data_IF_024884583321
#
_entry.id   IF_024884583321
#
_cell.length_a   1.000
_cell.length_b   1.000
_cell.length_c   1.000
_cell.angle_alpha   90.00
_cell.angle_beta   90.00
_cell.angle_gamma   90.00
#
_symmetry.space_group_name_H-M   'P 1'
#
loop_
_entity.id
_entity.type
_entity.pdbx_description
1 polymer ?
#
# COMPACT_ATOMS: atom_id res chain seq x y z
N UNK A 1 -39.60 -22.26 -12.59
CA UNK A 1 -40.05 -21.19 -11.81
C UNK A 1 -38.76 -20.34 -11.45
N UNK A 2 -38.56 -18.90 -12.37
CA UNK A 2 -37.19 -18.64 -11.84
C UNK A 2 -37.62 -17.25 -11.38
N UNK A 3 -36.76 -17.67 -9.80
CA UNK A 3 -36.83 -16.34 -9.26
C UNK A 3 -35.85 -15.33 -9.39
N UNK A 4 -36.52 -14.23 -9.53
CA UNK A 4 -35.38 -13.10 -9.96
C UNK A 4 -35.46 -12.44 -8.27
N UNK A 5 -34.25 -12.12 -7.66
CA UNK A 5 -33.45 -11.25 -6.69
C UNK A 5 -32.76 -10.27 -7.30
N UNK A 6 -33.53 -8.93 -8.31
CA UNK A 6 -32.56 -8.07 -8.12
C UNK A 6 -31.68 -7.42 -6.54
N UNK A 7 -30.51 -7.20 -6.00
CA UNK A 7 -30.18 -6.85 -5.39
C UNK A 7 -29.30 -5.49 -5.47
N UNK A 8 -29.81 -4.19 -5.51
CA UNK A 8 -29.07 -2.97 -5.33
C UNK A 8 -28.17 -2.91 -3.97
N UNK A 9 -26.83 -2.85 -3.82
CA UNK A 9 -26.54 -1.94 -3.27
C UNK A 9 -25.31 -1.24 -3.64
N UNK A 10 -25.30 -0.11 -2.73
CA UNK A 10 -24.93 1.06 -3.07
C UNK A 10 -23.25 1.35 -3.60
N UNK A 11 -23.49 1.88 -4.56
CA UNK A 11 -21.85 2.25 -5.05
C UNK A 11 -21.39 3.69 -3.87
N UNK A 12 -21.24 3.31 -2.98
CA UNK A 12 -19.65 3.37 -2.08
C UNK A 12 -18.51 3.02 -2.26
N UNK A 13 -17.58 4.41 -3.16
CA UNK A 13 -16.53 3.97 -3.47
C UNK A 13 -15.41 3.17 -2.59
N UNK A 14 -14.71 2.55 -2.71
CA UNK A 14 -14.21 1.55 -1.87
C UNK A 14 -13.22 3.08 -1.23
N UNK A 15 -12.28 3.47 -0.10
CA UNK A 15 -11.88 4.86 0.55
C UNK A 15 -10.52 4.31 -0.86
N UNK A 16 -10.68 5.93 -1.74
CA UNK A 16 -9.32 5.95 -2.41
C UNK A 16 -8.58 5.86 -1.52
N UNK A 17 -7.30 4.71 -1.60
CA UNK A 17 -6.06 5.46 -1.40
C UNK A 17 -5.74 6.49 -1.50
N UNK A 18 -5.26 7.05 -0.15
CA UNK A 18 -3.92 8.43 -0.41
C UNK A 18 -3.46 8.46 -1.33
N UNK A 19 -3.14 8.67 -2.55
CA UNK A 19 -2.50 9.05 -3.49
C UNK A 19 -1.01 9.59 -2.84
N UNK A 20 -0.23 8.85 -2.61
CA UNK A 20 1.07 8.91 -1.32
C UNK A 20 1.73 10.07 -1.90
N UNK A 21 1.73 11.28 -2.66
CA UNK A 21 2.41 12.04 -2.73
C UNK A 21 2.81 13.16 -1.72
N UNK A 22 2.28 12.43 -0.61
CA UNK A 22 3.18 12.99 0.81
C UNK A 22 4.92 12.94 0.91
N UNK A 23 5.27 14.00 0.59
CA UNK A 23 6.83 14.11 0.88
C UNK A 23 7.60 12.96 2.18
N UNK A 24 8.24 11.97 1.36
CA UNK A 24 9.01 10.76 2.43
C UNK A 24 8.89 12.03 3.46
N UNK A 25 8.25 11.51 4.55
CA UNK A 25 8.75 12.17 5.78
C UNK A 25 9.93 12.66 6.49
N UNK A 26 10.29 13.35 6.47
CA UNK A 26 11.78 13.86 6.96
C UNK A 26 12.51 12.92 7.76
N UNK A 27 13.73 12.58 7.44
CA UNK A 27 14.99 11.56 8.32
C UNK A 27 14.70 12.63 10.16
N UNK A 28 14.65 13.79 10.13
CA UNK A 28 14.11 13.91 11.19
C UNK A 28 13.27 13.30 12.37
N UNK A 29 11.94 12.87 11.60
CA UNK A 29 10.72 11.85 12.20
C UNK A 29 11.46 10.63 12.63
N UNK A 30 12.49 9.82 11.38
CA UNK A 30 13.03 8.86 12.14
C UNK A 30 14.21 8.77 12.85
N UNK A 31 15.19 10.08 12.93
CA UNK A 31 15.90 10.15 14.02
C UNK A 31 15.62 10.43 15.36
N UNK A 32 13.71 11.00 15.75
CA UNK A 32 13.39 10.94 16.64
C UNK A 32 12.77 9.40 17.75
N UNK A 33 12.10 9.12 16.25
CA UNK A 33 12.01 7.65 16.55
C UNK A 33 12.70 6.83 16.60
N UNK A 34 13.83 6.66 16.42
CA UNK A 34 14.99 5.98 16.71
C UNK A 34 15.08 5.96 18.00
N UNK A 35 14.83 7.26 18.45
CA UNK A 35 15.38 7.32 19.97
C UNK A 35 14.29 6.76 21.02
N UNK A 36 13.00 6.64 20.93
CA UNK A 36 11.85 6.32 21.37
C UNK A 36 12.42 4.61 21.95
N UNK A 37 11.58 4.92 23.72
CA UNK A 37 11.49 3.84 24.35
C UNK A 37 10.11 2.94 24.05
N UNK A 38 10.17 1.85 24.58
CA UNK A 38 9.17 0.72 24.28
C UNK A 38 8.15 1.19 24.25
N UNK A 39 7.46 1.60 25.60
CA UNK A 39 6.16 1.84 25.97
C UNK A 39 5.75 3.29 24.52
N UNK A 40 6.75 4.60 24.31
CA UNK A 40 6.21 5.04 23.29
C UNK A 40 5.93 4.63 21.69
N UNK A 41 6.82 3.65 21.61
CA UNK A 41 6.80 3.28 20.41
C UNK A 41 5.17 2.08 20.15
N UNK A 42 4.95 1.80 21.45
CA UNK A 42 3.71 0.93 21.72
C UNK A 42 2.51 1.50 21.26
N UNK A 43 3.26 3.20 22.00
CA UNK A 43 1.50 3.73 22.22
C UNK A 43 1.46 4.23 20.89
N UNK A 44 2.44 4.84 19.59
CA UNK A 44 2.66 5.30 18.78
C UNK A 44 1.89 4.21 17.59
N UNK A 45 2.10 3.03 17.46
CA UNK A 45 1.62 2.06 16.70
C UNK A 45 0.37 1.61 16.98
N UNK A 46 -0.22 1.93 17.79
CA UNK A 46 -1.93 1.44 18.59
C UNK A 46 -0.84 -0.28 18.98
N UNK A 47 -0.02 -0.36 19.57
CA UNK A 47 0.34 -1.91 19.99
C UNK A 47 -0.11 -2.22 21.48
N UNK A 48 0.45 -3.80 21.60
CA UNK A 48 0.14 -4.02 22.56
C UNK A 48 1.26 -5.16 23.17
N UNK A 49 1.78 -5.20 24.63
CA UNK A 49 2.98 -5.46 24.38
C UNK A 49 2.61 -7.23 24.32
N UNK A 50 1.86 -7.20 24.31
CA UNK A 50 0.96 -8.88 23.78
C UNK A 50 0.82 -9.11 22.48
N UNK A 51 0.78 -7.93 21.50
CA UNK A 51 0.58 -8.56 19.90
C UNK A 51 -0.55 -7.70 19.55
N UNK A 52 -0.87 -7.64 18.30
CA UNK A 52 -2.35 -7.40 18.42
C UNK A 52 -2.79 -9.02 17.94
N UNK A 53 -4.57 -8.89 18.41
CA UNK A 53 -5.61 -9.51 17.97
C UNK A 53 -5.33 -9.97 16.89
N UNK A 54 -6.44 -11.24 16.27
CA UNK A 54 -6.81 -11.40 14.52
C UNK A 54 -7.50 -9.94 14.26
N UNK A 55 -8.49 -9.69 15.23
CA UNK A 55 -9.33 -8.77 14.61
C UNK A 55 -8.75 -7.86 14.45
N UNK A 56 -8.17 -6.93 15.07
CA UNK A 56 -7.26 -5.78 14.73
C UNK A 56 -6.24 -5.94 13.51
N UNK A 57 -5.58 -7.23 13.28
CA UNK A 57 -4.95 -7.73 12.42
C UNK A 57 -5.64 -7.77 11.06
N UNK A 58 -6.50 -7.88 10.91
CA UNK A 58 -7.79 -8.11 9.80
C UNK A 58 -7.97 -6.80 9.59
N UNK A 59 -8.21 -5.67 10.17
CA UNK A 59 -8.62 -3.97 9.97
C UNK A 59 -7.43 -3.49 9.62
N UNK A 60 -6.69 -3.84 9.92
CA UNK A 60 -5.40 -3.33 9.85
C UNK A 60 -4.83 -3.51 8.01
N UNK A 61 -5.18 -5.37 7.59
CA UNK A 61 -4.36 -5.42 6.70
C UNK A 61 -5.53 -5.13 5.31
N UNK A 62 -7.07 -4.65 5.89
CA UNK A 62 -7.50 -4.05 4.84
C UNK A 62 -7.20 -2.82 4.80
N UNK A 63 -7.54 -1.58 6.06
CA UNK A 63 -6.98 -0.35 5.66
C UNK A 63 -5.65 -0.03 4.63
N UNK A 64 -4.40 -0.69 5.48
CA UNK A 64 -3.21 -0.30 4.94
C UNK A 64 -2.25 -0.87 3.20
N UNK A 65 -3.24 -2.70 3.90
CA UNK A 65 -2.61 -3.26 2.80
C UNK A 65 -1.37 -4.51 2.84
N UNK A 66 -1.31 -5.30 1.98
CA UNK A 66 -0.23 -6.51 2.46
C UNK A 66 1.71 -5.34 2.75
N UNK A 67 2.19 -6.01 3.28
CA UNK A 67 3.60 -5.67 3.89
C UNK A 67 4.64 -5.78 2.40
N UNK A 68 4.34 -6.23 1.37
CA UNK A 68 4.81 -6.66 0.17
C UNK A 68 5.19 -4.95 -0.32
N UNK A 69 6.55 -4.87 -1.43
CA UNK A 69 6.69 -3.99 -2.33
C UNK A 69 5.89 -4.68 -3.39
N UNK A 70 5.42 -3.76 -4.23
CA UNK A 70 5.10 -3.84 -5.27
C UNK A 70 6.04 -4.56 -6.69
N UNK A 71 5.73 -5.41 -6.91
CA UNK A 71 6.83 -5.98 -7.94
C UNK A 71 6.16 -5.23 -9.39
N UNK A 72 7.34 -4.65 -10.15
CA UNK A 72 7.50 -3.73 -11.14
C UNK A 72 6.86 -4.55 -12.28
N UNK A 73 5.92 -4.84 -12.79
CA UNK A 73 5.83 -5.48 -13.96
C UNK A 73 6.43 -5.10 -15.53
N UNK A 74 7.89 -5.81 -15.70
CA UNK A 74 8.28 -5.33 -16.99
C UNK A 74 7.82 -5.83 -18.04
N UNK A 75 6.64 -4.68 -18.81
CA UNK A 75 6.07 -4.88 -20.12
C UNK A 75 7.21 -5.24 -21.31
N UNK A 76 7.43 -6.29 -21.39
CA UNK A 76 8.46 -6.34 -22.85
C UNK A 76 7.61 -6.25 -23.79
N UNK A 77 7.10 -6.40 -24.30
CA UNK A 77 6.77 -5.93 -25.67
C UNK A 77 7.17 -4.60 -25.90
N UNK A 78 6.35 -3.60 -24.72
CA UNK A 78 6.82 -2.27 -25.04
C UNK A 78 8.16 -1.96 -24.68
N UNK A 79 8.95 -2.50 -23.62
CA UNK A 79 10.26 -2.13 -23.88
C UNK A 79 11.15 -2.45 -25.03
N UNK A 80 10.86 -3.19 -25.79
CA UNK A 80 11.75 -3.40 -26.51
C UNK A 80 11.29 -2.59 -27.58
N UNK A 81 10.15 -2.65 -28.18
CA UNK A 81 9.61 -1.30 -29.00
C UNK A 81 10.66 -0.02 -29.05
N UNK A 82 10.35 0.34 -27.42
CA UNK A 82 11.42 1.82 -27.44
C UNK A 82 13.05 1.58 -27.57
N UNK A 83 13.51 0.33 -27.51
CA UNK A 83 14.74 0.06 -27.43
C UNK A 83 15.17 0.85 -29.04
N UNK A 84 14.08 0.06 -30.25
CA UNK A 84 14.53 0.75 -31.49
C UNK A 84 14.11 2.28 -31.57
N UNK A 85 13.82 2.98 -30.33
CA UNK A 85 13.97 4.74 -30.88
C UNK A 85 15.38 4.72 -30.22
N UNK A 86 15.92 3.97 -29.79
CA UNK A 86 17.77 4.34 -29.53
C UNK A 86 17.96 4.62 -30.67
N UNK A 87 18.86 5.96 -30.64
CA UNK A 87 19.68 6.32 -31.91
C UNK A 87 20.73 5.52 -32.10
N UNK A 88 21.61 4.53 -31.59
CA UNK A 88 22.51 3.45 -31.76
C UNK A 88 22.12 2.10 -32.45
N UNK A 89 20.77 1.70 -32.57
CA UNK A 89 20.29 0.81 -33.15
C UNK A 89 19.51 0.79 -34.20
N UNK A 90 19.20 2.14 -34.90
CA UNK A 90 18.88 2.60 -36.09
C UNK A 90 20.13 3.26 -37.12
N UNK A 91 21.30 2.99 -36.71
CA UNK A 91 22.11 3.01 -37.45
C UNK A 91 23.25 2.03 -38.12
#
# INVERSE_FOLDING_TARGET
>A
MLVNAKKECGSENPPLRPESQEPYRHNAFFQKASRWGLDEVLKELDGSPRGLTEEVARVRLDAIGTNEIDQERLHWPRQLLKAFLNPFILL
#
